data_IF_344232299244
#
_entry.id   IF_344232299244
#
_cell.length_a   1.000
_cell.length_b   1.000
_cell.length_c   1.000
_cell.angle_alpha   90.00
_cell.angle_beta   90.00
_cell.angle_gamma   90.00
#
_symmetry.space_group_name_H-M   'P 1'
#
loop_
_entity.id
_entity.type
_entity.pdbx_description
1 polymer ?
#
# COMPACT_ATOMS: atom_id res chain seq x y z
N UNK A 1 17.35 8.12 17.24
CA UNK A 1 17.95 8.51 18.03
C UNK A 1 18.88 7.88 18.99
N UNK A 2 20.39 7.68 18.34
CA UNK A 2 21.71 7.08 19.22
C UNK A 2 21.91 7.94 20.14
N UNK A 3 21.28 7.80 21.65
CA UNK A 3 21.47 8.47 22.66
C UNK A 3 22.74 8.22 23.32
N UNK A 4 24.33 9.58 23.40
CA UNK A 4 25.15 9.47 23.74
C UNK A 4 26.77 9.69 22.04
N UNK A 5 25.85 9.73 21.22
CA UNK A 5 26.63 10.29 19.96
C UNK A 5 26.10 11.39 19.17
N UNK A 6 25.70 12.91 19.16
CA UNK A 6 24.96 13.75 18.41
C UNK A 6 24.78 13.61 17.28
N UNK A 7 25.81 12.54 16.42
CA UNK A 7 25.60 12.67 15.07
C UNK A 7 25.02 11.74 14.70
N UNK A 8 24.79 10.70 15.21
CA UNK A 8 23.81 9.75 15.17
C UNK A 8 22.20 9.16 14.49
N UNK A 9 21.66 10.72 14.17
CA UNK A 9 20.32 10.67 13.89
C UNK A 9 20.27 10.94 12.34
N UNK A 10 19.73 9.58 12.21
CA UNK A 10 19.58 9.49 10.72
C UNK A 10 17.85 9.44 10.21
N UNK A 11 17.48 10.42 9.24
CA UNK A 11 16.55 10.11 8.46
C UNK A 11 16.53 9.41 7.15
N UNK A 12 16.09 8.13 7.05
CA UNK A 12 16.61 7.40 5.69
C UNK A 12 15.28 6.15 5.21
N UNK A 13 14.72 5.98 4.28
CA UNK A 13 13.85 5.04 3.59
C UNK A 13 14.42 4.10 3.23
N UNK A 14 13.57 2.85 3.92
CA UNK A 14 13.52 1.77 3.39
C UNK A 14 13.49 1.22 1.90
N UNK A 15 14.51 0.71 1.32
CA UNK A 15 14.57 0.04 -0.02
C UNK A 15 13.37 -1.03 -0.31
N UNK A 16 13.22 -0.94 -1.39
CA UNK A 16 11.82 -2.17 -2.03
C UNK A 16 12.24 -3.35 -1.60
N UNK A 17 13.85 -3.64 -1.05
CA UNK A 17 14.13 -5.38 -0.82
C UNK A 17 13.88 -5.35 0.88
N UNK A 18 13.45 -3.99 1.76
CA UNK A 18 12.98 -3.78 3.16
C UNK A 18 13.82 -3.73 3.20
N UNK A 19 15.24 -3.15 3.07
CA UNK A 19 16.65 -3.27 3.68
C UNK A 19 16.79 -1.38 4.37
N UNK A 20 17.27 -0.94 5.41
CA UNK A 20 17.44 0.15 6.01
C UNK A 20 19.33 0.34 5.91
N UNK A 21 19.81 1.82 5.30
CA UNK A 21 21.24 1.54 5.49
C UNK A 21 21.74 2.72 6.74
N UNK A 22 22.96 1.77 7.58
CA UNK A 22 23.00 2.52 9.29
C UNK A 22 24.30 2.83 8.99
N UNK A 23 24.46 3.98 9.86
CA UNK A 23 26.02 4.62 9.75
C UNK A 23 26.69 3.64 10.60
N UNK A 24 28.20 3.17 10.03
CA UNK A 24 29.02 2.23 10.63
C UNK A 24 28.25 0.42 10.48
N UNK A 25 27.03 0.22 10.47
CA UNK A 25 26.71 -1.27 10.46
C UNK A 25 25.99 -1.25 9.20
N UNK A 26 25.82 -0.60 8.20
CA UNK A 26 25.89 -1.33 6.65
C UNK A 26 24.20 -1.18 5.96
N UNK A 27 23.92 -2.53 5.43
CA UNK A 27 22.69 -2.53 5.16
C UNK A 27 22.16 -3.63 6.03
N UNK A 28 20.91 -2.68 6.46
CA UNK A 28 20.04 -4.39 7.40
C UNK A 28 18.58 -3.78 6.90
N UNK A 29 18.27 -5.85 7.22
CA UNK A 29 16.87 -5.92 7.01
C UNK A 29 15.74 -5.94 7.88
N UNK A 30 14.96 -5.08 7.38
CA UNK A 30 13.73 -4.27 8.16
C UNK A 30 12.16 -5.22 8.09
N UNK A 31 12.15 -6.04 6.92
CA UNK A 31 10.63 -6.12 6.22
C UNK A 31 10.34 -7.01 6.76
N UNK A 32 9.07 -6.59 7.38
CA UNK A 32 7.96 -7.52 8.52
C UNK A 32 8.20 -7.66 9.84
N UNK A 33 9.04 -6.75 10.35
CA UNK A 33 9.56 -6.00 11.85
C UNK A 33 8.83 -4.93 12.09
N UNK A 34 8.20 -4.71 13.60
CA UNK A 34 7.69 -3.85 13.74
C UNK A 34 9.09 -2.63 14.37
N UNK A 35 8.44 -1.51 14.58
CA UNK A 35 9.73 -0.43 14.73
C UNK A 35 10.11 -0.64 16.04
N UNK A 36 8.84 -1.15 17.08
CA UNK A 36 10.07 -1.41 18.02
C UNK A 36 11.01 -3.22 18.42
N UNK A 37 10.54 -4.05 17.52
CA UNK A 37 11.85 -4.50 16.81
C UNK A 37 12.87 -4.34 16.58
N UNK A 38 12.72 -3.64 15.40
CA UNK A 38 13.39 -2.47 14.47
C UNK A 38 14.77 -1.95 15.60
N UNK A 39 14.10 -1.83 16.66
CA UNK A 39 15.04 -1.08 17.65
C UNK A 39 16.06 -2.17 18.37
N UNK A 40 15.27 -3.27 18.84
CA UNK A 40 16.06 -4.28 19.84
C UNK A 40 16.85 -4.60 18.15
N UNK A 41 16.56 -4.94 17.32
CA UNK A 41 17.65 -5.79 16.36
C UNK A 41 18.56 -4.22 15.75
N UNK A 42 18.24 -2.96 15.69
CA UNK A 42 19.62 -2.30 15.50
C UNK A 42 20.53 -2.51 16.45
N UNK A 43 19.81 -2.32 18.32
CA UNK A 43 20.75 -2.34 19.27
C UNK A 43 21.53 -3.59 19.18
N UNK A 44 21.10 -4.57 19.14
CA UNK A 44 21.98 -5.81 19.46
C UNK A 44 23.12 -5.90 17.82
N UNK A 45 22.52 -5.52 16.76
CA UNK A 45 23.70 -5.13 15.68
C UNK A 45 24.73 -4.47 16.19
N UNK A 46 24.52 -2.97 16.54
CA UNK A 46 25.58 -2.38 17.06
C UNK A 46 26.65 -3.19 18.04
N UNK A 47 25.94 -3.75 19.04
CA UNK A 47 26.64 -4.34 20.17
C UNK A 47 27.41 -5.80 19.48
N UNK A 48 26.84 -6.30 18.90
CA UNK A 48 27.37 -7.59 18.26
C UNK A 48 28.56 -7.06 17.21
N UNK A 49 28.86 -6.09 17.03
CA UNK A 49 29.70 -5.36 15.75
C UNK A 49 30.93 -4.84 16.88
N UNK A 50 30.38 -4.67 18.00
CA UNK A 50 31.13 -3.91 18.89
C UNK A 50 31.45 -2.28 18.54
N UNK A 51 30.53 -1.89 18.06
CA UNK A 51 30.27 -0.56 17.43
C UNK A 51 30.19 0.67 18.62
N UNK A 52 29.05 -0.23 19.42
CA UNK A 52 28.44 0.81 20.77
C UNK A 52 28.46 -0.62 21.67
N UNK A 53 28.74 -0.14 22.79
CA UNK A 53 28.49 -1.08 24.13
C UNK A 53 27.10 -1.32 24.87
N UNK A 54 26.48 0.21 24.56
CA UNK A 54 25.29 0.14 25.22
C UNK A 54 24.23 1.16 24.20
N UNK A 55 24.30 1.03 23.17
CA UNK A 55 23.23 2.07 22.25
C UNK A 55 22.03 2.33 22.54
N UNK A 56 21.29 3.19 22.83
CA UNK A 56 19.39 3.44 22.79
C UNK A 56 19.17 3.74 21.76
N UNK A 57 18.16 2.98 21.31
CA UNK A 57 17.81 3.08 19.89
C UNK A 57 16.37 3.45 19.83
N UNK A 58 16.28 4.80 19.13
CA UNK A 58 14.61 5.05 18.81
C UNK A 58 14.42 4.90 17.18
N UNK A 59 13.23 4.47 16.95
CA UNK A 59 12.80 3.94 15.62
C UNK A 59 11.47 4.65 15.55
N UNK A 60 11.08 5.68 14.76
CA UNK A 60 9.94 6.41 14.34
C UNK A 60 9.52 6.42 12.81
N UNK A 61 8.49 6.22 12.57
CA UNK A 61 8.38 6.18 11.33
C UNK A 61 7.83 7.25 10.78
N UNK A 62 8.32 8.39 10.17
CA UNK A 62 8.03 9.43 9.91
C UNK A 62 7.24 9.52 8.95
N UNK A 63 6.77 8.80 7.77
CA UNK A 63 5.82 8.53 6.85
C UNK A 63 5.57 7.18 6.06
N UNK A 64 5.13 6.46 5.80
CA UNK A 64 4.73 4.99 5.38
C UNK A 64 4.57 5.71 3.80
N UNK A 65 4.78 4.77 3.28
CA UNK A 65 4.44 5.01 1.48
C UNK A 65 3.32 4.84 0.99
N UNK A 66 2.82 5.72 0.42
CA UNK A 66 0.87 6.05 0.48
C UNK A 66 1.27 4.91 -0.44
N UNK A 67 0.04 4.20 -0.38
CA UNK A 67 -0.63 2.92 -1.04
C UNK A 67 -2.12 3.89 -1.36
N UNK A 68 -2.04 3.22 -2.84
CA UNK A 68 -3.38 3.97 -3.24
C UNK A 68 -4.04 3.60 -4.81
N UNK A 69 -5.15 3.57 -5.07
CA UNK A 69 -5.71 3.15 -6.60
C UNK A 69 -6.03 4.07 -7.16
N UNK A 70 -5.99 3.55 -8.79
CA UNK A 70 -6.16 5.25 -9.47
C UNK A 70 -7.94 4.83 -9.98
N UNK A 71 -8.67 5.94 -9.84
CA UNK A 71 -10.01 6.03 -10.45
C UNK A 71 -10.09 6.98 -11.68
N UNK A 72 -10.62 6.54 -12.61
CA UNK A 72 -10.90 7.19 -13.45
C UNK A 72 -12.57 6.92 -14.29
N UNK A 73 -12.64 7.77 -15.29
CA UNK A 73 -14.17 7.62 -15.89
C UNK A 73 -15.25 8.55 -14.93
N UNK A 74 -16.15 7.92 -15.21
CA UNK A 74 -17.77 8.35 -14.92
C UNK A 74 -17.52 8.33 -13.35
N UNK A 75 -16.85 8.17 -12.38
CA UNK A 75 -17.22 8.84 -11.08
C UNK A 75 -16.76 9.53 -10.79
N UNK A 76 -17.16 10.41 -9.14
CA UNK A 76 -17.01 12.01 -9.01
C UNK A 76 -15.80 12.35 -8.57
N UNK A 77 -15.00 11.72 -8.00
CA UNK A 77 -13.58 12.43 -7.94
C UNK A 77 -12.94 11.17 -8.31
N UNK A 78 -12.06 11.44 -9.50
CA UNK A 78 -11.27 11.04 -10.19
C UNK A 78 -9.89 11.16 -9.67
N UNK A 79 -8.71 10.27 -9.77
CA UNK A 79 -7.47 10.24 -9.14
C UNK A 79 -7.08 8.95 -8.67
N UNK A 80 -6.11 9.25 -8.00
CA UNK A 80 -5.47 8.56 -6.80
C UNK A 80 -6.53 8.49 -5.76
N UNK A 81 -6.58 7.82 -4.91
CA UNK A 81 -7.59 7.67 -3.90
C UNK A 81 -6.14 6.36 -2.66
N UNK A 82 -5.74 7.30 -1.49
CA UNK A 82 -4.83 6.61 -0.88
C UNK A 82 -5.73 5.98 0.48
N UNK A 83 -4.92 4.67 0.62
CA UNK A 83 -5.67 3.71 1.36
C UNK A 83 -5.38 4.04 2.64
N UNK A 84 -6.10 4.02 4.24
CA UNK A 84 -5.45 4.36 5.08
C UNK A 84 -4.28 3.17 5.52
N UNK A 85 -2.89 3.72 6.30
CA UNK A 85 -1.99 2.75 6.53
C UNK A 85 -1.92 1.52 7.21
N UNK A 86 -3.19 0.98 7.75
CA UNK A 86 -3.51 -0.45 8.06
C UNK A 86 -4.51 -0.99 7.43
N UNK A 87 -4.65 -0.58 6.18
CA UNK A 87 -5.42 -1.44 5.12
C UNK A 87 -4.88 -2.08 4.54
N UNK A 88 -4.83 -3.22 3.66
CA UNK A 88 -4.01 -4.00 2.90
C UNK A 88 -5.17 -3.97 1.53
N UNK A 89 -6.06 -4.12 1.75
CA UNK A 89 -7.07 -4.46 1.16
C UNK A 89 -8.84 -3.64 1.24
N UNK A 90 -9.15 -3.28 0.09
CA UNK A 90 -10.56 -2.21 0.17
C UNK A 90 -11.78 -3.25 -0.78
N UNK A 91 -12.85 -3.31 -0.09
CA UNK A 91 -13.81 -4.12 -1.13
C UNK A 91 -14.22 -2.57 -2.31
N UNK A 92 -14.45 -2.80 -3.55
CA UNK A 92 -14.72 -2.20 -4.81
C UNK A 92 -15.71 -1.13 -4.14
N UNK A 93 -17.01 -1.68 -3.67
CA UNK A 93 -18.06 -0.66 -3.34
C UNK A 93 -17.53 0.02 -2.36
N UNK A 94 -17.15 -0.02 -1.43
CA UNK A 94 -16.27 1.08 -0.34
C UNK A 94 -15.30 2.08 -1.03
N UNK A 95 -14.33 1.77 -1.85
CA UNK A 95 -13.20 2.54 -2.44
C UNK A 95 -14.06 3.34 -3.39
N UNK A 96 -15.43 3.02 -4.36
CA UNK A 96 -15.71 4.08 -5.32
C UNK A 96 -16.75 4.94 -4.38
N UNK A 97 -17.39 4.81 -3.08
CA UNK A 97 -18.53 5.89 -1.72
C UNK A 97 -17.49 6.42 -1.67
N UNK A 98 -16.21 5.84 -1.21
CA UNK A 98 -15.30 6.78 -0.90
C UNK A 98 -14.98 8.15 -1.47
N UNK A 99 -14.91 7.51 -2.93
CA UNK A 99 -14.29 8.50 -4.05
C UNK A 99 -15.48 9.46 -4.45
N UNK A 100 -16.31 9.42 -3.24
CA UNK A 100 -17.51 10.23 -3.79
C UNK A 100 -19.02 9.57 -4.20
N UNK A 101 -18.57 8.41 -5.09
CA UNK A 101 -19.58 7.44 -5.64
C UNK A 101 -19.76 7.83 -7.23
N UNK A 102 -20.30 7.16 -7.69
CA UNK A 102 -20.57 7.26 -9.26
C UNK A 102 -21.31 8.69 -9.97
N UNK A 103 -20.17 9.33 -10.83
CA UNK A 103 -22.11 10.28 -11.81
C UNK A 103 -23.20 9.69 -12.20
N UNK A 104 -23.95 10.59 -12.46
CA UNK A 104 -25.01 10.27 -13.28
C UNK A 104 -25.03 9.13 -14.98
N UNK A 105 -24.10 9.37 -14.83
CA UNK A 105 -24.09 9.06 -16.38
C UNK A 105 -22.66 7.32 -16.36
N UNK A 106 -22.65 7.28 -15.13
CA UNK A 106 -22.14 5.76 -15.00
C UNK A 106 -22.58 4.44 -15.39
N UNK A 107 -21.84 3.63 -16.14
CA UNK A 107 -22.08 2.49 -16.44
C UNK A 107 -22.15 1.31 -14.88
N UNK A 108 -22.81 1.13 -14.06
CA UNK A 108 -22.03 0.77 -12.20
C UNK A 108 -22.38 -0.98 -12.93
N UNK A 109 -22.90 -1.48 -13.54
CA UNK A 109 -22.79 -2.73 -13.83
C UNK A 109 -21.91 -3.39 -14.17
N UNK A 110 -20.59 -2.45 -14.85
CA UNK A 110 -19.69 -2.88 -15.94
C UNK A 110 -18.50 -1.59 -15.76
N UNK A 111 -17.82 -2.03 -14.00
CA UNK A 111 -16.90 -1.68 -14.42
C UNK A 111 -15.15 -2.07 -14.39
N UNK A 112 -14.30 -1.82 -15.23
CA UNK A 112 -13.12 -2.28 -15.27
C UNK A 112 -11.93 -2.51 -14.06
N UNK A 113 -11.36 -3.26 -13.66
CA UNK A 113 -10.21 -3.22 -12.58
C UNK A 113 -9.06 -4.31 -13.67
N UNK A 114 -8.85 -2.98 -13.53
CA UNK A 114 -6.97 -3.55 -14.02
C UNK A 114 -6.00 -3.52 -12.92
N UNK A 115 -5.35 -5.02 -12.84
CA UNK A 115 -4.20 -5.28 -12.14
C UNK A 115 -2.85 -5.76 -12.59
N UNK A 116 -1.98 -4.78 -11.97
CA UNK A 116 -0.44 -5.70 -12.75
C UNK A 116 0.23 -6.36 -11.51
N UNK A 117 0.60 -7.95 -11.67
CA UNK A 117 1.19 -8.36 -10.94
C UNK A 117 2.59 -8.15 -11.52
N UNK A 118 3.42 -8.13 -10.22
CA UNK A 118 4.90 -7.91 -10.18
C UNK A 118 5.20 -9.40 -9.70
N UNK A 119 6.64 -9.43 -9.73
CA UNK A 119 7.84 -10.69 -9.25
C UNK A 119 8.38 -10.33 -8.34
N UNK A 120 9.04 -11.15 -7.42
CA UNK A 120 9.83 -10.75 -6.66
C UNK A 120 10.93 -9.64 -6.89
N UNK A 121 11.21 -9.47 -8.25
CA UNK A 121 12.20 -7.97 -8.21
C UNK A 121 11.65 -6.78 -8.37
N UNK A 122 10.27 -6.98 -8.24
CA UNK A 122 9.42 -5.76 -8.53
C UNK A 122 8.96 -5.32 -9.92
N UNK A 123 9.68 -6.65 -11.23
CA UNK A 123 9.49 -6.34 -12.48
C UNK A 123 7.91 -6.74 -12.74
N UNK A 124 7.21 -5.87 -13.48
CA UNK A 124 5.80 -6.33 -13.99
C UNK A 124 5.59 -7.71 -14.84
N UNK A 125 4.67 -9.03 -14.65
CA UNK A 125 5.16 -9.30 -15.01
C UNK A 125 3.89 -9.87 -15.81
N UNK A 126 2.27 -9.91 -15.16
CA UNK A 126 0.86 -10.04 -16.19
C UNK A 126 0.06 -8.86 -15.50
N UNK A 127 -0.96 -8.07 -16.50
CA UNK A 127 -1.80 -7.15 -16.61
C UNK A 127 -2.87 -7.98 -16.64
N UNK A 128 -3.91 -7.81 -15.68
CA UNK A 128 -5.50 -8.59 -16.11
C UNK A 128 -6.44 -7.39 -15.66
N UNK A 129 -7.10 -7.67 -16.70
CA UNK A 129 -8.71 -6.36 -16.47
C UNK A 129 -9.75 -7.52 -16.03
N UNK A 130 -10.75 -7.33 -14.49
CA UNK A 130 -11.37 -7.89 -14.14
C UNK A 130 -12.23 -6.67 -14.78
N UNK A 131 -13.64 -7.26 -15.33
CA UNK A 131 -14.92 -6.58 -15.49
C UNK A 131 -15.85 -7.18 -14.40
N UNK A 132 -16.37 -6.07 -13.63
CA UNK A 132 -16.99 -6.05 -12.12
C UNK A 132 -18.69 -5.37 -11.98
N UNK A 133 -19.06 -5.93 -11.37
CA UNK A 133 -20.61 -5.77 -11.69
C UNK A 133 -20.96 -4.77 -10.06
N UNK A 134 -20.49 -3.41 -9.91
CA UNK A 134 -20.39 -3.01 -8.76
C UNK A 134 -21.87 -2.93 -8.14
N UNK A 135 -22.41 -2.22 -9.36
CA UNK A 135 -24.49 -2.49 -8.75
C UNK A 135 -25.07 -3.56 -8.21
N UNK A 136 -24.38 -4.83 -9.02
CA UNK A 136 -25.26 -6.34 -8.00
C UNK A 136 -24.23 -6.22 -6.93
N UNK A 137 -23.04 -6.10 -6.73
CA UNK A 137 -22.57 -6.60 -5.80
C UNK A 137 -22.81 -5.05 -4.42
N UNK A 138 -23.32 -3.98 -4.89
CA UNK A 138 -23.49 -3.02 -3.80
C UNK A 138 -25.68 -3.54 -2.93
N UNK A 139 -26.40 -4.05 -4.29
CA UNK A 139 -27.75 -4.14 -4.21
C UNK A 139 -27.79 -5.87 -3.62
N UNK A 140 -26.98 -7.03 -3.57
CA UNK A 140 -26.64 -7.82 -3.40
C UNK A 140 -27.22 -8.93 -3.94
N UNK A 141 -27.50 -8.37 -5.38
CA UNK A 141 -28.08 -8.92 -6.26
C UNK A 141 -27.52 -9.93 -7.42
N UNK A 142 -26.51 -10.14 -7.10
CA UNK A 142 -25.73 -11.07 -7.90
C UNK A 142 -25.50 -12.69 -7.68
N UNK A 143 -25.91 -13.12 -8.92
CA UNK A 143 -25.89 -14.49 -9.47
C UNK A 143 -24.67 -15.07 -9.11
N UNK A 144 -23.83 -15.83 -8.54
CA UNK A 144 -22.35 -16.23 -8.42
C UNK A 144 -22.39 -15.60 -6.91
N UNK A 145 -20.79 -16.86 -6.51
CA UNK A 145 -20.42 -17.17 -5.16
C UNK A 145 -19.73 -15.75 -4.58
N UNK A 146 -19.38 -15.01 -5.64
CA UNK A 146 -18.40 -13.70 -4.91
C UNK A 146 -19.41 -12.30 -4.64
N UNK A 147 -19.50 -12.26 -3.26
CA UNK A 147 -20.64 -11.21 -2.61
C UNK A 147 -19.32 -9.76 -3.14
N UNK A 148 -18.15 -10.14 -2.93
CA UNK A 148 -17.28 -8.97 -2.63
C UNK A 148 -16.18 -8.85 -3.44
N UNK A 149 -15.48 -8.02 -4.20
CA UNK A 149 -14.29 -7.59 -5.05
C UNK A 149 -13.15 -6.88 -4.28
N UNK A 150 -12.63 -7.44 -3.96
CA UNK A 150 -11.32 -7.07 -3.63
C UNK A 150 -10.23 -6.02 -4.00
N UNK A 151 -10.47 -4.83 -4.32
CA UNK A 151 -8.94 -3.61 -4.58
C UNK A 151 -7.68 -3.77 -3.72
N UNK A 152 -7.03 -3.56 -4.58
CA UNK A 152 -5.53 -3.86 -4.16
C UNK A 152 -4.63 -2.64 -4.20
N UNK A 153 -3.33 -1.72 -3.21
CA UNK A 153 -2.60 -1.00 -4.13
C UNK A 153 -2.20 -0.71 -4.94
N UNK A 154 -2.21 -0.30 -6.08
CA UNK A 154 -1.88 -0.03 -7.57
C UNK A 154 -2.94 -0.52 -8.35
N UNK A 155 -4.01 -1.29 -8.42
CA UNK A 155 -4.95 -1.37 -9.11
C UNK A 155 -5.67 -0.19 -9.95
N UNK A 156 -6.48 0.04 -10.97
CA UNK A 156 -7.41 0.88 -12.06
C UNK A 156 -8.06 0.58 -12.27
N UNK A 157 -8.90 1.45 -11.68
CA UNK A 157 -10.19 1.50 -11.59
C UNK A 157 -10.73 2.77 -12.59
N UNK A 158 -11.66 2.15 -13.54
CA UNK A 158 -12.08 2.53 -15.03
C UNK A 158 -13.95 2.19 -15.11
N UNK A 159 -14.44 3.23 -14.86
CA UNK A 159 -15.66 3.51 -14.86
C UNK A 159 -16.61 3.80 -15.78
N UNK A 160 -16.88 3.20 -17.32
CA UNK A 160 -17.36 3.55 -18.59
C UNK A 160 -18.81 4.16 -17.95
N UNK A 161 -19.20 4.80 -19.24
CA UNK A 161 -20.11 5.45 -19.12
C UNK A 161 -21.38 4.80 -19.71
N UNK A 162 -22.57 5.04 -19.52
CA UNK A 162 -23.99 4.61 -20.43
C UNK A 162 -23.58 4.92 -21.73
N UNK A 163 -23.57 4.54 -22.30
CA UNK A 163 -24.21 4.54 -24.37
C UNK A 163 -25.64 4.91 -24.50
N UNK A 164 -26.07 6.25 -24.35
CA UNK A 164 -27.67 6.43 -24.54
C UNK A 164 -27.85 5.25 -25.78
#
# INVERSE_FOLDING_TARGET
LVRGEPDCTLEAKINNDGNLRLVYLGEIQLVGITAKQAEAKIARDYQSNLIFRAPIISVSVSKYTERSVFLSGAINRKGPYVFPPEVEAMNIVEVIARAGGFNEIARKSKVYVTRTFFDERGTARETKTYEVDVEGLSTGNIRGSSKRFWIYPNDRIEVPERLL
#
